data_IF_101713440840
#
_entry.id   IF_101713440840
#
_cell.length_a   1.000
_cell.length_b   1.000
_cell.length_c   1.000
_cell.angle_alpha   90.00
_cell.angle_beta   90.00
_cell.angle_gamma   90.00
#
_symmetry.space_group_name_H-M   'P 1'
#
loop_
_entity.id
_entity.type
_entity.pdbx_description
1 polymer ?
#
# COMPACT_ATOMS: atom_id res chain seq x y z
N UNK A 1 4.73 -18.00 18.15
CA UNK A 1 3.16 -17.25 18.14
C UNK A 1 2.38 -18.34 18.05
N UNK A 2 1.28 -18.48 19.38
CA UNK A 2 0.07 -19.08 19.23
C UNK A 2 -1.07 -18.73 18.32
N UNK A 3 -2.08 -19.39 17.64
CA UNK A 3 -3.20 -18.77 17.00
C UNK A 3 -3.91 -17.53 18.03
N UNK A 4 -3.86 -17.91 19.13
CA UNK A 4 -4.68 -16.50 19.92
C UNK A 4 -4.03 -15.19 19.77
N UNK A 5 -2.18 -15.34 20.18
CA UNK A 5 -1.44 -14.27 19.50
C UNK A 5 -1.68 -13.58 18.13
N UNK A 6 -1.55 -14.64 17.19
CA UNK A 6 -1.84 -14.54 15.86
C UNK A 6 -2.90 -13.45 15.91
N UNK A 7 -4.33 -13.74 16.62
CA UNK A 7 -5.66 -13.37 16.71
C UNK A 7 -5.43 -11.68 17.06
N UNK A 8 -4.83 -11.97 18.27
CA UNK A 8 -5.01 -10.17 18.98
C UNK A 8 -4.28 -9.25 18.07
N UNK A 9 -3.17 -10.25 17.70
CA UNK A 9 -2.47 -8.62 16.70
C UNK A 9 -2.79 -8.17 15.52
N UNK A 10 -3.90 -9.53 14.89
CA UNK A 10 -5.06 -9.16 13.84
C UNK A 10 -5.96 -8.03 14.09
N UNK A 11 -6.46 -8.18 15.69
CA UNK A 11 -7.56 -7.03 16.10
C UNK A 11 -6.54 -5.90 16.27
N UNK A 12 -5.11 -5.65 16.58
CA UNK A 12 -4.73 -4.39 17.03
C UNK A 12 -4.17 -3.97 15.36
N UNK A 13 -3.81 -4.41 14.48
CA UNK A 13 -3.59 -4.13 13.23
C UNK A 13 -5.15 -3.14 12.62
N UNK A 14 -6.38 -4.20 12.93
CA UNK A 14 -7.65 -3.46 12.37
C UNK A 14 -7.86 -2.18 12.96
N UNK A 15 -7.40 -2.07 14.00
CA UNK A 15 -7.78 -1.15 15.11
C UNK A 15 -7.02 0.29 14.10
N UNK A 16 -5.62 0.03 13.98
CA UNK A 16 -4.93 1.11 13.54
C UNK A 16 -5.44 1.46 11.97
N UNK A 17 -5.72 0.27 11.40
CA UNK A 17 -5.83 0.36 9.80
C UNK A 17 -7.57 1.08 9.93
N UNK A 18 -8.28 0.93 10.56
CA UNK A 18 -9.92 2.01 11.21
C UNK A 18 -9.37 3.23 10.96
N UNK A 19 -8.78 3.34 12.45
CA UNK A 19 -8.24 5.42 12.40
C UNK A 19 -7.38 5.64 11.01
N UNK A 20 -6.81 5.07 10.30
CA UNK A 20 -6.27 5.78 9.14
C UNK A 20 -7.26 6.09 8.26
N UNK A 21 -8.03 4.90 8.33
CA UNK A 21 -9.46 4.96 7.50
C UNK A 21 -10.27 6.05 7.71
N UNK A 22 -10.31 6.53 8.72
CA UNK A 22 -11.11 7.62 9.72
C UNK A 22 -10.31 9.10 8.99
N UNK A 23 -9.65 9.14 8.37
CA UNK A 23 -9.00 10.22 7.94
C UNK A 23 -9.46 10.16 6.30
N UNK A 24 -10.47 11.13 6.08
CA UNK A 24 -10.62 11.53 4.36
C UNK A 24 -9.90 12.03 3.49
N UNK A 25 -9.71 12.18 2.42
CA UNK A 25 -8.94 13.03 1.13
C UNK A 25 -10.24 14.26 1.21
N UNK A 26 -9.20 15.64 1.66
CA UNK A 26 -10.43 17.21 1.65
C UNK A 26 -11.10 17.01 0.28
N UNK A 27 -10.96 16.59 -0.96
CA UNK A 27 -11.44 17.09 -1.46
C UNK A 27 -11.52 15.61 -2.89
N UNK A 28 -11.56 14.30 -1.57
CA UNK A 28 -11.34 13.07 -2.40
C UNK A 28 -10.46 12.78 -3.39
N UNK A 29 -9.21 13.85 -3.68
CA UNK A 29 -8.06 13.72 -4.66
C UNK A 29 -7.42 12.55 -4.37
N UNK A 30 -6.80 11.98 -4.88
CA UNK A 30 -5.88 10.85 -5.16
C UNK A 30 -4.66 11.10 -4.91
N UNK A 31 -3.66 11.34 -4.03
CA UNK A 31 -2.25 11.81 -3.70
C UNK A 31 -1.52 11.05 -2.64
N UNK A 32 -0.06 11.67 -2.77
CA UNK A 32 0.71 11.10 -1.50
C UNK A 32 0.34 11.78 -0.34
N UNK A 33 0.96 11.84 0.95
CA UNK A 33 0.63 12.34 2.38
C UNK A 33 1.15 14.08 2.01
N UNK A 34 2.01 14.40 1.04
CA UNK A 34 2.07 16.21 0.70
C UNK A 34 1.48 16.59 -0.25
N UNK A 35 0.27 15.69 -0.68
CA UNK A 35 -0.93 16.52 -1.69
C UNK A 35 -0.04 16.03 -3.27
N UNK A 36 1.08 15.84 -3.32
CA UNK A 36 1.65 15.34 -4.54
C UNK A 36 1.26 14.31 -5.26
N UNK A 37 2.48 13.89 -6.11
CA UNK A 37 1.48 12.76 -6.73
C UNK A 37 1.93 11.52 -6.39
N UNK A 38 1.02 10.59 -6.54
CA UNK A 38 1.10 9.18 -5.97
C UNK A 38 2.13 8.47 -6.15
N UNK A 39 3.38 7.77 -5.60
CA UNK A 39 4.20 6.83 -5.30
C UNK A 39 3.87 5.11 -5.26
N UNK A 40 4.08 4.62 -6.47
CA UNK A 40 3.18 3.10 -5.69
C UNK A 40 4.21 2.07 -6.33
N UNK A 41 4.57 1.08 -5.70
CA UNK A 41 5.77 0.04 -5.92
C UNK A 41 5.31 -1.49 -6.62
N UNK A 42 4.12 -1.23 -7.27
CA UNK A 42 3.35 -2.59 -7.96
C UNK A 42 4.79 -2.82 -8.77
N UNK A 43 4.96 -4.47 -9.04
CA UNK A 43 5.58 -5.25 -9.58
C UNK A 43 6.87 -4.86 -9.46
N UNK A 44 7.43 -4.53 -8.65
CA UNK A 44 8.49 -3.66 -8.20
C UNK A 44 9.45 -2.55 -9.18
N UNK A 45 8.37 -2.25 -9.74
CA UNK A 45 8.96 -1.08 -10.32
C UNK A 45 8.34 0.28 -9.54
N UNK A 46 8.44 1.23 -9.93
CA UNK A 46 8.42 2.40 -9.03
C UNK A 46 7.34 3.10 -10.01
N UNK A 47 5.95 3.29 -9.84
CA UNK A 47 5.30 4.34 -10.80
C UNK A 47 4.85 5.77 -10.25
N UNK A 48 4.98 6.71 -10.79
CA UNK A 48 4.51 7.79 -10.37
C UNK A 48 3.19 8.65 -11.06
N UNK A 49 2.21 8.98 -10.89
CA UNK A 49 1.73 9.85 -11.23
C UNK A 49 0.79 11.13 -10.51
N UNK A 50 -0.02 11.52 -11.20
CA UNK A 50 -1.47 11.92 -10.57
C UNK A 50 -1.04 13.00 -10.11
N UNK A 51 -1.72 14.16 -8.89
CA UNK A 51 -2.82 13.27 -8.15
C UNK A 51 -3.73 13.58 -8.79
N UNK A 52 -5.07 12.72 -8.64
CA UNK A 52 -6.11 12.04 -9.58
C UNK A 52 -7.13 13.05 -8.41
N UNK A 53 -8.16 13.18 -9.47
CA UNK A 53 -9.33 13.94 -9.34
C UNK A 53 -10.34 13.23 -8.84
N UNK A 54 -10.66 11.47 -9.65
CA UNK A 54 -11.54 10.85 -9.53
C UNK A 54 -11.13 9.23 -9.67
N UNK A 55 -11.38 8.15 -9.30
CA UNK A 55 -10.90 6.86 -9.42
C UNK A 55 -11.10 6.08 -10.18
N UNK A 56 -11.66 6.64 -11.45
CA UNK A 56 -11.41 6.56 -12.76
C UNK A 56 -10.10 6.34 -13.64
N UNK A 57 -9.18 7.78 -13.07
CA UNK A 57 -7.99 8.37 -13.46
C UNK A 57 -6.99 7.41 -13.08
N UNK A 58 -7.42 7.46 -11.54
CA UNK A 58 -6.41 6.32 -10.42
C UNK A 58 -6.38 5.11 -10.94
N UNK A 59 -7.45 4.40 -11.31
CA UNK A 59 -7.48 2.96 -11.99
C UNK A 59 -6.79 2.63 -12.82
N UNK A 60 -6.83 3.97 -14.41
CA UNK A 60 -6.25 3.80 -15.23
C UNK A 60 -4.22 3.63 -14.74
N UNK A 61 -4.19 4.75 -14.37
CA UNK A 61 -2.59 4.85 -13.64
C UNK A 61 -2.15 3.25 -13.19
N UNK A 62 -3.86 3.12 -12.13
CA UNK A 62 -3.44 1.44 -11.80
C UNK A 62 -2.86 0.10 -12.98
N UNK A 63 -3.50 0.30 -13.82
CA UNK A 63 -3.63 -0.12 -14.95
C UNK A 63 -2.37 0.32 -16.41
N UNK A 64 -2.07 0.79 -15.90
CA UNK A 64 -0.42 1.95 -16.57
C UNK A 64 0.93 0.52 -16.15
N UNK A 65 0.64 -0.79 -16.11
CA UNK A 65 1.85 -1.61 -15.97
C UNK A 65 2.14 -2.37 -17.45
N UNK A 66 3.40 -2.55 -17.31
CA UNK A 66 3.87 -3.46 -18.69
C UNK A 66 3.37 -4.14 -18.89
N UNK A 67 3.73 -4.04 -20.82
CA UNK A 67 2.84 -5.19 -21.42
C UNK A 67 2.96 -6.57 -21.13
N UNK A 68 4.02 -6.52 -20.77
CA UNK A 68 5.18 -7.76 -20.70
C UNK A 68 4.76 -8.30 -18.91
N UNK A 69 3.68 -7.87 -18.50
CA UNK A 69 3.40 -8.36 -17.12
C UNK A 69 2.22 -9.47 -17.96
N UNK A 70 2.31 -10.54 -16.78
CA UNK A 70 1.74 -12.16 -17.45
C UNK A 70 -0.11 -11.53 -16.86
N UNK A 71 -0.79 -12.34 -17.54
CA UNK A 71 -2.36 -12.18 -17.70
C UNK A 71 -2.93 -12.34 -16.77
N UNK A 72 -2.52 -13.41 -16.47
CA UNK A 72 -3.16 -13.55 -14.94
C UNK A 72 -3.11 -12.79 -13.43
N UNK A 73 -1.56 -11.99 -13.97
CA UNK A 73 -1.62 -10.95 -12.69
C UNK A 73 -2.30 -9.50 -13.50
N UNK A 74 -2.33 -9.05 -14.32
CA UNK A 74 -3.19 -7.93 -15.44
C UNK A 74 -4.94 -8.74 -14.68
N UNK A 75 -5.19 -9.48 -14.78
CA UNK A 75 -6.81 -10.05 -14.58
C UNK A 75 -7.13 -9.89 -13.29
N UNK A 76 -6.09 -10.33 -12.42
CA UNK A 76 -6.36 -10.40 -10.67
C UNK A 76 -6.22 -8.69 -10.09
N UNK A 77 -5.32 -7.96 -10.70
CA UNK A 77 -5.69 -6.40 -10.97
C UNK A 77 -6.81 -6.02 -11.17
N UNK A 78 -7.04 -6.38 -12.45
CA UNK A 78 -8.15 -5.80 -12.97
C UNK A 78 -10.08 -6.17 -12.15
N UNK A 79 -9.61 -7.20 -11.81
CA UNK A 79 -10.96 -7.73 -11.00
C UNK A 79 -11.12 -7.26 -9.33
N UNK A 80 -9.78 -6.69 -8.87
CA UNK A 80 -10.01 -6.35 -7.31
C UNK A 80 -10.25 -4.56 -7.93
N UNK A 81 -9.65 -3.98 -9.17
CA UNK A 81 -9.94 -2.72 -8.71
C UNK A 81 -11.66 -2.14 -9.07
N UNK A 82 -11.71 -1.46 -7.72
CA UNK A 82 -13.45 -0.87 -7.48
C UNK A 82 -13.34 0.35 -8.10
N UNK A 83 -15.19 0.83 -8.07
CA UNK A 83 -15.31 1.71 -8.03
C UNK A 83 -16.44 2.38 -6.80
N UNK A 84 -16.38 3.80 -6.88
CA UNK A 84 -16.99 4.29 -5.64
C UNK A 84 -16.59 4.02 -4.29
N UNK A 85 -15.26 3.98 -3.92
CA UNK A 85 -14.50 3.84 -2.65
C UNK A 85 -14.52 5.03 -2.04
N UNK A 86 -14.73 5.39 -0.81
CA UNK A 86 -14.08 6.35 -0.04
C UNK A 86 -12.19 6.44 -0.28
N UNK A 87 -12.17 8.12 -0.50
CA UNK A 87 -10.35 8.44 -0.91
C UNK A 87 -10.41 8.82 0.78
N UNK A 88 -9.25 7.94 1.43
CA UNK A 88 -8.81 7.65 2.81
C UNK A 88 -7.42 7.73 3.36
N UNK A 89 -7.03 8.19 4.30
CA UNK A 89 -5.27 7.28 4.50
C UNK A 89 -5.39 6.54 4.54
N UNK A 90 -3.98 5.56 3.84
CA UNK A 90 -3.75 4.54 3.40
C UNK A 90 -2.09 4.40 3.43
N UNK A 91 -1.43 3.46 4.10
CA UNK A 91 -0.51 3.19 4.44
C UNK A 91 0.71 2.81 2.68
N UNK A 92 -0.18 2.17 2.27
CA UNK A 92 0.02 2.07 0.53
C UNK A 92 1.03 0.59 0.90
N UNK A 93 1.96 0.42 1.62
CA UNK A 93 3.15 -0.74 1.62
C UNK A 93 3.16 -1.16 2.92
N UNK A 94 1.08 -2.35 3.40
CA UNK A 94 1.75 -3.18 4.70
C UNK A 94 1.74 -4.41 4.94
N UNK A 95 2.87 -4.87 4.53
CA UNK A 95 3.24 -6.47 4.33
C UNK A 95 3.84 -6.87 6.35
N UNK A 96 3.96 -7.54 6.68
CA UNK A 96 4.59 -7.79 8.00
C UNK A 96 5.60 -7.33 8.59
N UNK A 97 6.27 -7.18 7.12
CA UNK A 97 7.85 -6.65 7.35
C UNK A 97 7.93 -5.09 7.55
N UNK A 98 6.63 -4.36 7.76
CA UNK A 98 6.58 -3.05 8.31
C UNK A 98 5.71 -3.00 9.48
N UNK A 99 5.28 -3.71 10.05
CA UNK A 99 5.01 -3.89 11.62
C UNK A 99 5.92 -4.35 12.31
N UNK A 100 6.01 -3.58 13.46
CA UNK A 100 6.80 -3.57 14.62
C UNK A 100 6.04 -4.23 15.37
N UNK A 101 7.09 -5.10 16.20
CA UNK A 101 5.80 -5.77 17.40
C UNK A 101 7.08 -6.18 18.42
N UNK A 102 6.36 -5.67 19.93
CA UNK A 102 7.05 -6.04 21.20
C UNK A 102 6.44 -6.85 22.02
N UNK A 103 6.38 -8.23 22.85
CA UNK A 103 5.60 -8.58 23.58
C UNK A 103 3.65 -8.49 22.99
N UNK A 104 3.87 -8.79 21.79
CA UNK A 104 2.14 -9.11 20.87
C UNK A 104 1.73 -8.10 21.05
N UNK A 105 2.10 -6.54 20.95
CA UNK A 105 2.00 -5.17 20.89
C UNK A 105 2.35 -4.73 19.04
N UNK A 106 1.68 -4.14 18.45
CA UNK A 106 2.10 -3.85 17.75
C UNK A 106 2.53 -2.41 18.55
N UNK A 107 3.43 -1.81 18.03
CA UNK A 107 4.78 -0.43 18.86
C UNK A 107 4.63 0.26 17.58
N UNK A 108 4.80 0.04 16.48
CA UNK A 108 4.86 1.26 15.49
C UNK A 108 4.76 0.15 13.79
N UNK A 109 4.10 1.02 13.06
CA UNK A 109 4.10 0.97 11.59
C UNK A 109 5.48 1.63 10.86
N UNK A 110 6.07 1.55 9.72
CA UNK A 110 7.44 1.81 9.47
C UNK A 110 7.28 1.41 7.63
N UNK A 111 8.13 2.20 7.36
CA UNK A 111 7.79 2.64 5.45
C UNK A 111 6.81 3.23 4.87
N UNK A 112 6.46 4.25 5.23
CA UNK A 112 5.29 5.44 4.53
C UNK A 112 5.76 6.02 3.61
N UNK A 113 6.76 5.65 3.18
CA UNK A 113 7.23 6.15 1.47
C UNK A 113 6.27 6.45 0.45
N UNK A 114 5.10 5.77 0.28
CA UNK A 114 4.00 5.27 -0.25
C UNK A 114 2.92 5.66 0.25
N UNK A 115 2.50 6.07 1.40
CA UNK A 115 1.08 6.36 1.76
C UNK A 115 1.06 7.41 1.42
N UNK A 116 -0.05 7.70 1.27
CA UNK A 116 -1.25 8.48 1.17
C UNK A 116 -2.76 8.56 1.05
N UNK A 117 -3.59 9.60 0.18
CA UNK A 117 -5.15 9.02 0.32
C UNK A 117 -5.33 8.28 -1.05
N UNK A 118 -6.14 6.84 -0.99
CA UNK A 118 -6.40 6.00 -1.68
C UNK A 118 -7.70 5.42 -1.22
N UNK A 119 -8.71 4.70 -2.37
CA UNK A 119 -9.46 3.63 -1.93
C UNK A 119 -9.19 2.89 -0.62
N UNK A 120 -10.34 2.88 0.00
CA UNK A 120 -9.96 2.19 1.37
C UNK A 120 -9.44 0.57 1.27
N UNK A 121 -9.87 -0.09 0.00
CA UNK A 121 -9.28 -1.40 0.15
C UNK A 121 -7.64 -1.26 -0.21
N UNK A 122 -7.19 -0.57 -0.96
CA UNK A 122 -5.74 -0.26 -0.85
C UNK A 122 -4.82 -1.53 -0.43
N UNK A 123 -4.52 -0.83 0.88
CA UNK A 123 -4.00 -1.80 1.45
C UNK A 123 -3.91 -3.40 1.34
N UNK A 124 -4.98 -3.73 0.96
CA UNK A 124 -5.53 -5.29 1.01
C UNK A 124 -5.06 -5.37 -0.46
N UNK A 125 -4.86 -4.95 -1.26
CA UNK A 125 -4.74 -5.12 -2.60
C UNK A 125 -3.18 -5.28 -3.14
N UNK A 126 -2.23 -4.04 -2.14
CA UNK A 126 -1.22 -4.19 -2.32
C UNK A 126 -0.24 -4.92 -1.49
N UNK A 127 -1.12 -5.66 -0.54
CA UNK A 127 -0.54 -7.14 0.22
C UNK A 127 -0.72 -8.10 -0.36
N UNK A 128 -1.46 -8.24 -1.12
CA UNK A 128 -2.02 -9.50 -1.76
C UNK A 128 -1.01 -9.61 -3.56
N UNK A 129 -0.78 -8.27 -3.72
CA UNK A 129 0.24 -8.22 -4.95
C UNK A 129 1.63 -9.25 -4.43
N UNK A 130 2.25 -8.43 -3.46
CA UNK A 130 2.99 -8.50 -2.94
C UNK A 130 3.64 -10.13 -2.07
N UNK A 131 2.16 -10.62 -1.58
CA UNK A 131 2.27 -12.30 -1.47
C UNK A 131 2.42 -13.46 -2.82
N UNK A 132 1.36 -12.55 -3.62
CA UNK A 132 1.50 -13.25 -5.13
C UNK A 132 3.44 -13.44 -5.81
N UNK A 133 4.06 -12.11 -5.76
CA UNK A 133 5.27 -12.15 -6.28
C UNK A 133 6.34 -12.75 -5.30
N UNK A 134 6.48 -12.70 -3.84
CA UNK A 134 6.78 -13.71 -2.58
C UNK A 134 6.92 -15.04 -3.50
N UNK A 135 5.36 -15.19 -3.04
CA UNK A 135 4.98 -17.13 -3.37
C UNK A 135 5.81 -17.90 -4.57
N UNK A 136 5.64 -17.05 -6.20
CA UNK A 136 5.79 -17.11 -6.86
C UNK A 136 7.58 -17.36 -7.15
N UNK A 137 8.05 -16.79 -6.35
CA UNK A 137 9.78 -16.60 -6.42
C UNK A 137 10.31 -15.55 -7.61
N UNK A 138 8.89 -14.69 -8.46
CA UNK A 138 9.71 -13.43 -8.99
C UNK A 138 9.58 -12.25 -8.73
N UNK A 139 11.25 -12.55 -7.50
CA UNK A 139 11.51 -11.54 -6.62
C UNK A 139 12.95 -11.19 -7.58
N UNK A 140 12.73 -9.62 -8.00
CA UNK A 140 13.80 -8.95 -8.30
C UNK A 140 14.45 -8.03 -7.52
N UNK A 141 15.41 -7.77 -7.14
CA UNK A 141 16.28 -7.40 -5.36
C UNK A 141 15.26 -5.52 -5.34
N UNK A 142 14.78 -5.40 -4.68
CA UNK A 142 14.89 -3.73 -4.28
C UNK A 142 15.50 -3.16 -4.14
N UNK A 143 15.80 -1.84 -4.87
CA UNK A 143 17.30 -1.44 -5.16
C UNK A 143 16.50 -0.51 -3.76
N UNK A 144 17.23 -0.73 -2.98
CA UNK A 144 16.78 0.28 -1.30
C UNK A 144 18.01 1.91 -1.81
N UNK A 145 17.09 2.63 -2.17
CA UNK A 145 17.90 4.08 -1.89
C UNK A 145 17.20 4.28 -0.33
N UNK A 146 18.01 3.71 0.86
CA UNK A 146 18.55 4.59 1.72
C UNK A 146 18.99 6.25 1.64
N UNK A 147 17.68 7.29 1.36
CA UNK A 147 18.19 8.53 1.49
C UNK A 147 18.47 8.95 3.49
N UNK A 148 20.11 9.61 3.01
CA UNK A 148 21.00 9.67 3.97
C UNK A 148 19.79 10.47 4.72
N UNK A 149 18.97 10.14 6.18
CA UNK A 149 19.02 11.35 7.14
C UNK A 149 20.24 11.10 7.74
N UNK A 150 20.91 12.10 7.73
CA UNK A 150 21.84 12.60 8.43
C UNK A 150 21.58 12.63 10.04
N UNK A 151 22.60 11.80 10.86
CA UNK A 151 22.03 12.09 12.10
C UNK A 151 22.18 13.94 12.62
N UNK A 152 21.32 14.41 13.32
CA UNK A 152 21.78 15.84 13.96
C UNK A 152 21.35 15.03 15.41
N UNK A 153 22.57 14.85 16.46
CA UNK A 153 22.99 14.96 17.54
C UNK A 153 22.25 16.31 18.13
#
# INVERSE_FOLDING_TARGET
>A
MTPDQKHDIALQLRAIVDKMRSIPSDDNTFCSCSGGMVRDLRTYNIFTGGPFLDEESFNDFVMDIPKSTPKAIQDGLRARLRCNNRVVLTHGDLPPRNIMLQENKITGLIDWEVAGWFPEYWNTLNSSIDHVYTTTGMTTHRIYFRSHTRKIL
#
